data_IF_766553884532
#
_entry.id   IF_766553884532
#
_cell.length_a   1.000
_cell.length_b   1.000
_cell.length_c   1.000
_cell.angle_alpha   90.00
_cell.angle_beta   90.00
_cell.angle_gamma   90.00
#
_symmetry.space_group_name_H-M   'P 1'
#
loop_
_entity.id
_entity.type
_entity.pdbx_description
1 polymer ?
#
# COMPACT_ATOMS: atom_id res chain seq x y z
N UNK A 1 8.50 30.73 -78.65
CA UNK A 1 7.30 31.57 -78.72
C UNK A 1 6.53 30.85 -77.20
N UNK A 2 6.76 31.21 -76.76
CA UNK A 2 5.44 31.79 -75.41
C UNK A 2 5.91 30.91 -74.30
N UNK A 3 6.53 30.46 -73.28
CA UNK A 3 6.63 31.80 -72.12
C UNK A 3 4.79 31.24 -71.15
N UNK A 4 5.51 30.61 -69.91
CA UNK A 4 3.85 31.00 -69.36
C UNK A 4 4.07 29.67 -67.64
N UNK A 5 4.49 30.57 -66.94
CA UNK A 5 5.03 30.98 -65.53
C UNK A 5 4.94 30.26 -64.59
N UNK A 6 5.50 30.04 -63.33
CA UNK A 6 5.66 29.70 -62.49
C UNK A 6 4.43 30.15 -61.21
N UNK A 7 4.18 29.60 -60.89
CA UNK A 7 3.22 29.36 -59.41
C UNK A 7 3.51 28.86 -58.48
N UNK A 8 4.31 28.97 -57.74
CA UNK A 8 4.94 27.81 -56.43
C UNK A 8 4.17 27.88 -55.60
N UNK A 9 3.30 26.78 -55.26
CA UNK A 9 2.36 26.48 -53.95
C UNK A 9 2.94 26.20 -52.94
N UNK A 10 3.18 26.97 -52.21
CA UNK A 10 4.23 26.54 -50.95
C UNK A 10 3.06 25.94 -49.93
N UNK A 11 3.38 24.57 -49.79
CA UNK A 11 2.78 23.69 -48.49
C UNK A 11 3.55 23.72 -47.55
N UNK A 12 3.00 24.69 -46.86
CA UNK A 12 3.14 24.78 -45.34
C UNK A 12 2.83 23.07 -44.43
N UNK A 13 4.21 22.57 -44.70
CA UNK A 13 4.21 21.45 -43.63
C UNK A 13 3.74 22.40 -42.06
N UNK A 14 2.60 21.72 -41.77
CA UNK A 14 2.53 22.08 -40.15
C UNK A 14 3.05 20.67 -39.26
N UNK A 15 4.20 20.63 -39.21
CA UNK A 15 4.53 19.52 -38.10
C UNK A 15 4.12 19.79 -36.79
N UNK A 16 2.87 19.18 -36.65
CA UNK A 16 2.21 19.27 -34.99
C UNK A 16 3.21 18.47 -34.53
N UNK A 17 4.03 18.66 -33.52
CA UNK A 17 4.74 17.81 -32.65
C UNK A 17 3.93 17.96 -31.43
N UNK A 18 2.97 16.54 -31.92
CA UNK A 18 2.06 15.88 -30.90
C UNK A 18 3.05 16.09 -29.52
N UNK A 19 3.01 16.90 -28.33
CA UNK A 19 3.66 16.23 -27.35
C UNK A 19 2.69 15.01 -26.63
N UNK A 20 3.09 14.05 -27.09
CA UNK A 20 2.93 13.32 -25.94
C UNK A 20 3.09 13.57 -24.74
N UNK A 21 2.26 13.78 -24.15
CA UNK A 21 2.62 13.82 -22.13
C UNK A 21 2.96 12.72 -21.73
N UNK A 22 4.35 12.78 -21.54
CA UNK A 22 4.59 11.63 -21.00
C UNK A 22 4.10 12.12 -19.72
N UNK A 23 3.56 10.79 -18.93
CA UNK A 23 2.68 10.38 -17.36
C UNK A 23 3.81 11.21 -17.25
N UNK A 24 3.96 11.94 -16.24
CA UNK A 24 4.87 12.71 -15.14
C UNK A 24 5.48 11.66 -14.05
N UNK A 25 6.47 11.27 -14.30
CA UNK A 25 6.92 10.10 -13.61
C UNK A 25 6.55 10.48 -11.99
N UNK A 26 5.77 9.57 -11.44
CA UNK A 26 4.86 9.52 -9.95
C UNK A 26 5.84 10.11 -8.91
N UNK A 27 6.25 11.32 -8.16
CA UNK A 27 6.78 11.87 -7.36
C UNK A 27 7.21 11.09 -5.99
N UNK A 28 8.16 10.47 -5.96
CA UNK A 28 8.44 9.66 -4.83
C UNK A 28 8.88 10.38 -3.67
N UNK A 29 8.28 11.83 -3.62
CA UNK A 29 8.92 13.09 -2.50
C UNK A 29 6.93 13.10 -2.18
N UNK A 30 6.22 13.19 -2.98
CA UNK A 30 4.77 13.21 -2.87
C UNK A 30 4.64 11.95 -1.89
N UNK A 31 4.91 11.00 -2.06
CA UNK A 31 4.85 9.74 -1.84
C UNK A 31 5.19 9.54 -0.09
N UNK A 32 6.31 9.79 -0.05
CA UNK A 32 7.55 10.08 1.17
C UNK A 32 6.25 11.30 2.28
N UNK A 33 6.50 12.10 1.18
CA UNK A 33 5.55 13.18 2.17
C UNK A 33 4.01 12.81 2.54
N UNK A 34 3.09 12.37 2.06
CA UNK A 34 2.09 11.65 2.56
C UNK A 34 2.47 10.45 3.93
N UNK A 35 3.48 9.66 3.47
CA UNK A 35 4.09 8.47 4.76
C UNK A 35 3.95 9.24 6.30
N UNK A 36 5.55 10.96 6.00
CA UNK A 36 5.55 11.98 6.85
C UNK A 36 4.26 12.18 8.14
N UNK A 37 3.21 12.63 6.97
CA UNK A 37 1.85 13.67 7.31
C UNK A 37 1.04 12.23 8.35
N UNK A 38 1.00 11.28 7.23
CA UNK A 38 0.75 10.40 7.96
C UNK A 38 0.96 9.42 9.48
N UNK A 39 2.28 10.00 9.62
CA UNK A 39 3.14 9.26 10.89
C UNK A 39 2.98 10.56 12.05
N UNK A 40 2.94 11.51 11.52
CA UNK A 40 2.88 12.69 12.69
C UNK A 40 1.02 13.19 12.73
N UNK A 41 0.38 12.85 11.80
CA UNK A 41 -1.01 13.05 12.53
C UNK A 41 -1.10 11.65 13.21
N UNK A 42 -1.22 10.25 13.11
CA UNK A 42 -1.14 9.28 14.27
C UNK A 42 -0.22 9.51 15.68
N UNK A 43 0.58 10.15 15.59
CA UNK A 43 1.47 10.84 16.72
C UNK A 43 0.22 11.35 17.86
N UNK A 44 0.00 12.72 17.10
CA UNK A 44 -1.34 13.54 17.26
C UNK A 44 -2.12 12.87 17.86
N UNK A 45 -3.10 11.80 17.31
CA UNK A 45 -4.04 11.08 17.67
C UNK A 45 -3.81 10.64 18.41
N UNK A 46 -2.94 9.72 19.10
CA UNK A 46 -2.08 8.53 19.75
C UNK A 46 -1.72 9.95 21.20
N UNK A 47 -1.65 10.86 21.18
CA UNK A 47 -1.35 11.64 22.49
C UNK A 47 -2.28 12.46 23.29
N UNK A 48 -3.31 12.60 22.08
CA UNK A 48 -4.45 13.66 22.63
C UNK A 48 -5.46 12.68 23.60
N UNK A 49 -5.72 11.76 22.97
CA UNK A 49 -6.82 10.07 23.60
C UNK A 49 -7.27 9.89 22.44
N UNK A 50 -6.23 8.26 22.21
CA UNK A 50 -6.77 7.72 20.87
C UNK A 50 -8.00 7.30 21.02
N UNK A 51 -8.79 8.02 19.88
CA UNK A 51 -10.25 7.60 19.58
C UNK A 51 -10.03 6.58 18.50
N UNK A 52 -10.18 5.15 18.54
CA UNK A 52 -9.83 4.35 17.65
C UNK A 52 -10.50 4.29 16.48
N UNK A 53 -11.70 5.42 16.13
CA UNK A 53 -12.24 5.61 14.72
C UNK A 53 -11.52 6.54 13.93
N UNK A 54 -10.88 7.86 14.54
CA UNK A 54 -10.32 8.22 14.08
C UNK A 54 -8.78 7.63 13.42
N UNK A 55 -8.15 6.86 14.43
CA UNK A 55 -7.26 6.10 13.82
C UNK A 55 -7.33 5.24 12.79
N UNK A 56 -8.66 4.66 12.56
CA UNK A 56 -9.40 3.77 11.94
C UNK A 56 -9.02 4.63 10.47
N UNK A 57 -9.97 5.76 10.33
CA UNK A 57 -10.03 6.60 9.05
C UNK A 57 -8.81 6.90 8.36
N UNK A 58 -8.11 7.28 9.46
CA UNK A 58 -6.64 7.62 8.96
C UNK A 58 -5.93 6.34 8.41
N UNK A 59 -6.29 5.28 8.87
CA UNK A 59 -5.41 3.75 8.31
C UNK A 59 -6.28 3.48 6.80
N UNK A 60 -7.40 3.64 6.89
CA UNK A 60 -8.38 3.48 6.01
C UNK A 60 -7.94 4.66 4.86
N UNK A 61 -7.44 5.84 5.19
CA UNK A 61 -7.08 6.65 4.07
C UNK A 61 -6.40 6.85 3.24
N UNK A 62 -5.10 5.64 4.13
CA UNK A 62 -3.64 5.40 3.54
C UNK A 62 -3.49 3.91 2.82
N UNK A 63 -4.74 2.73 3.02
CA UNK A 63 -4.29 1.56 2.42
C UNK A 63 -5.19 1.27 1.41
N UNK A 64 -4.30 0.84 -0.07
CA UNK A 64 -5.28 -0.01 -0.86
C UNK A 64 -5.52 -1.02 -0.46
N UNK A 65 -6.64 -1.51 0.11
CA UNK A 65 -7.39 -2.47 0.33
C UNK A 65 -7.58 -3.92 -0.60
N UNK A 66 -7.94 -3.28 -1.82
CA UNK A 66 -7.96 -4.12 -3.06
C UNK A 66 -6.65 -4.11 -3.89
N UNK A 67 -5.72 -3.60 -3.42
CA UNK A 67 -4.73 -3.50 -4.12
C UNK A 67 -3.87 -4.75 -3.30
N UNK A 68 -3.60 -4.96 -1.87
CA UNK A 68 -3.48 -5.61 -1.04
C UNK A 68 -3.58 -7.09 -0.73
N UNK A 69 -5.56 -7.15 -1.34
CA UNK A 69 -6.23 -8.33 -1.14
C UNK A 69 -5.67 -8.80 -2.52
N UNK A 70 -5.81 -8.47 -3.52
CA UNK A 70 -5.36 -9.12 -4.68
C UNK A 70 -3.83 -9.67 -4.66
N UNK A 71 -2.93 -9.05 -4.20
CA UNK A 71 -1.66 -9.29 -4.04
C UNK A 71 -1.51 -10.30 -2.97
N UNK A 72 -2.02 -10.44 -1.92
CA UNK A 72 -2.40 -11.57 -0.51
C UNK A 72 -2.77 -12.86 -1.73
N UNK A 73 -4.29 -12.52 -2.12
CA UNK A 73 -4.59 -13.46 -2.43
C UNK A 73 -4.06 -14.09 -4.11
N UNK A 74 -3.13 -13.61 -4.65
CA UNK A 74 -2.58 -13.88 -6.42
C UNK A 74 -3.70 -14.71 -6.79
N UNK A 75 -3.10 -15.80 -7.57
CA UNK A 75 -3.86 -16.54 -8.87
C UNK A 75 -5.36 -16.72 -7.58
N UNK A 76 -5.44 -16.90 -6.51
CA UNK A 76 -6.64 -17.14 -6.10
C UNK A 76 -7.65 -15.90 -6.33
N UNK A 77 -7.65 -14.82 -6.21
CA UNK A 77 -8.23 -13.74 -6.27
C UNK A 77 -9.08 -13.92 -7.97
N UNK A 78 -8.45 -14.20 -8.75
CA UNK A 78 -9.32 -14.60 -10.04
C UNK A 78 -10.22 -15.69 -9.90
N UNK A 79 -9.97 -16.53 -9.25
CA UNK A 79 -11.31 -17.95 -9.23
C UNK A 79 -12.07 -17.49 -8.30
N UNK A 80 -12.25 -16.48 -7.27
CA UNK A 80 -13.53 -15.81 -6.59
C UNK A 80 -14.44 -14.84 -7.36
N UNK A 81 -16.08 -15.54 -6.58
CA UNK A 81 -16.74 -14.35 -7.32
C UNK A 81 -16.75 -13.46 -6.29
N UNK A 82 -17.86 -12.21 -7.18
CA UNK A 82 -17.69 -11.09 -6.35
C UNK A 82 -18.31 -10.91 -5.05
N UNK A 83 -19.01 -11.76 -4.57
CA UNK A 83 -19.41 -11.84 -3.15
C UNK A 83 -18.58 -12.31 -1.91
N UNK A 84 -17.34 -13.41 -2.51
CA UNK A 84 -16.40 -13.88 -2.32
C UNK A 84 -15.29 -12.88 -2.14
N UNK A 85 -15.05 -11.70 -2.89
CA UNK A 85 -13.99 -10.68 -2.62
C UNK A 85 -14.69 -9.54 -1.79
N UNK A 86 -15.99 -9.58 -1.95
CA UNK A 86 -16.97 -8.25 -1.17
C UNK A 86 -16.81 -8.99 0.45
N UNK A 87 -17.01 -10.09 0.34
CA UNK A 87 -16.41 -10.82 2.00
C UNK A 87 -14.99 -10.83 2.71
N UNK A 88 -14.45 -10.73 1.76
CA UNK A 88 -12.94 -11.00 2.31
C UNK A 88 -12.26 -10.24 2.57
N UNK A 89 -12.77 -8.93 1.87
CA UNK A 89 -12.50 -7.34 2.11
C UNK A 89 -12.91 -6.56 3.42
N UNK A 90 -14.11 -7.23 3.60
CA UNK A 90 -14.94 -6.44 4.73
C UNK A 90 -14.51 -7.16 6.01
N UNK A 91 -13.45 -8.64 5.73
CA UNK A 91 -12.80 -9.41 6.94
C UNK A 91 -11.86 -8.74 6.71
N UNK A 92 -11.17 -8.53 5.91
CA UNK A 92 -9.51 -8.41 5.99
C UNK A 92 -9.10 -6.68 6.87
N UNK A 93 -10.51 -5.43 6.07
CA UNK A 93 -10.50 -4.40 6.88
C UNK A 93 -10.81 -4.52 8.26
N UNK A 94 -11.51 -5.45 9.03
CA UNK A 94 -12.04 -5.82 10.39
C UNK A 94 -10.96 -6.64 10.74
N UNK A 95 -9.99 -6.83 10.04
CA UNK A 95 -8.70 -7.64 10.69
C UNK A 95 -7.45 -6.30 10.67
N UNK A 96 -7.38 -5.86 10.13
CA UNK A 96 -6.51 -4.84 9.76
C UNK A 96 -7.07 -3.72 10.86
N UNK A 97 -8.27 -3.55 11.25
CA UNK A 97 -8.84 -2.71 12.27
C UNK A 97 -8.51 -3.52 13.90
N UNK A 98 -8.66 -4.34 14.04
CA UNK A 98 -8.66 -4.80 15.18
C UNK A 98 -7.04 -5.23 15.40
N UNK A 99 -5.99 -5.10 14.60
CA UNK A 99 -4.56 -5.19 14.57
C UNK A 99 -4.34 -3.80 15.40
N UNK A 100 -4.50 -2.80 14.74
CA UNK A 100 -4.06 -1.37 15.15
C UNK A 100 -4.40 -1.24 16.52
N UNK A 101 -5.59 -1.48 16.98
CA UNK A 101 -6.43 -1.32 18.15
C UNK A 101 -5.71 -1.99 19.63
N UNK A 102 -5.28 -3.12 18.90
CA UNK A 102 -4.93 -3.97 20.12
C UNK A 102 -3.29 -3.73 20.48
N UNK A 103 -2.65 -2.97 19.23
CA UNK A 103 -1.49 -2.77 19.16
C UNK A 103 -0.85 -1.10 19.71
N UNK A 104 -1.80 -0.66 19.38
CA UNK A 104 -1.64 1.36 19.77
C UNK A 104 -0.84 1.92 20.49
N UNK A 105 -1.46 0.80 21.99
CA UNK A 105 -0.55 1.54 23.31
C UNK A 105 0.49 1.26 23.23
N UNK A 106 1.34 0.19 22.87
CA UNK A 106 2.32 -0.33 22.97
C UNK A 106 3.58 0.42 22.25
N UNK A 107 2.95 0.61 20.69
CA UNK A 107 4.08 1.02 19.99
C UNK A 107 4.36 2.33 19.58
N UNK A 108 3.61 3.25 19.91
CA UNK A 108 4.39 4.25 19.61
C UNK A 108 4.96 5.19 20.97
N UNK A 109 4.76 4.96 22.01
CA UNK A 109 5.57 5.46 23.43
C UNK A 109 6.48 5.20 23.18
N UNK A 110 7.92 6.52 22.98
CA UNK A 110 9.36 6.49 22.98
C UNK A 110 10.26 5.31 21.57
N UNK A 111 8.67 5.89 20.73
CA UNK A 111 9.72 5.53 19.24
C UNK A 111 10.27 6.58 18.41
N UNK A 112 11.05 6.84 17.34
CA UNK A 112 12.03 7.70 16.90
C UNK A 112 11.75 7.36 15.37
N UNK A 113 10.89 7.99 14.19
CA UNK A 113 11.02 7.52 12.95
C UNK A 113 12.14 7.88 12.54
N UNK A 114 13.02 7.19 11.98
CA UNK A 114 14.14 7.73 10.95
C UNK A 114 13.77 7.82 9.36
N UNK A 115 12.99 9.24 8.48
CA UNK A 115 13.14 8.63 7.29
C UNK A 115 14.26 8.82 6.30
N UNK A 116 14.69 7.50 5.60
CA UNK A 116 15.66 7.36 4.92
C UNK A 116 15.82 7.89 3.27
N UNK A 117 14.90 7.97 2.48
CA UNK A 117 14.35 8.93 1.46
C UNK A 117 13.54 7.61 1.08
N UNK A 118 13.39 7.76 -0.51
CA UNK A 118 12.75 6.80 -1.31
C UNK A 118 13.32 6.40 -2.26
N UNK A 119 12.97 4.86 -3.01
CA UNK A 119 13.44 4.53 -4.40
C UNK A 119 12.06 3.93 -5.35
N UNK A 120 12.65 4.15 -6.45
CA UNK A 120 11.29 4.12 -7.60
C UNK A 120 11.39 2.52 -7.98
N UNK A 121 10.75 1.21 -7.95
CA UNK A 121 10.66 0.04 -8.43
C UNK A 121 10.24 -0.24 -9.51
N UNK A 122 8.75 0.22 -9.57
CA UNK A 122 8.15 0.29 -11.02
C UNK A 122 7.68 1.38 -11.36
N UNK A 123 7.02 1.28 -12.45
CA UNK A 123 6.40 2.41 -13.09
C UNK A 123 5.01 2.68 -12.44
N UNK A 124 4.83 3.79 -11.51
CA UNK A 124 3.99 3.94 -10.47
C UNK A 124 3.67 3.62 -9.13
N UNK A 125 4.76 3.40 -8.94
CA UNK A 125 5.46 2.39 -7.65
C UNK A 125 6.88 3.00 -6.97
N UNK A 126 6.43 3.31 -5.54
CA UNK A 126 7.69 3.74 -4.93
C UNK A 126 7.57 3.18 -3.61
N UNK A 127 8.70 3.14 -3.10
CA UNK A 127 9.21 2.55 -1.47
C UNK A 127 10.01 3.73 -0.99
N UNK A 128 9.16 3.75 0.47
CA UNK A 128 9.46 5.06 1.11
C UNK A 128 10.30 3.85 2.12
N UNK A 129 11.08 4.31 2.28
CA UNK A 129 12.73 4.10 3.76
C UNK A 129 12.58 4.40 5.15
N UNK A 130 12.30 3.95 5.67
CA UNK A 130 12.40 4.43 7.23
C UNK A 130 12.96 3.63 8.51
N UNK A 131 13.47 3.93 9.46
CA UNK A 131 13.82 3.39 10.52
C UNK A 131 13.62 3.63 11.67
N UNK A 132 12.75 2.79 12.36
CA UNK A 132 11.99 3.16 13.40
C UNK A 132 13.26 2.47 14.84
N UNK A 133 13.12 3.00 15.61
CA UNK A 133 14.66 3.33 16.73
C UNK A 133 13.33 3.53 18.38
N UNK A 134 13.50 2.74 19.07
CA UNK A 134 13.26 2.83 20.79
C UNK A 134 14.14 3.77 21.29
N UNK A 135 13.28 4.58 21.99
CA UNK A 135 14.08 5.44 22.56
C UNK A 135 14.51 5.63 24.17
N UNK A 136 13.64 4.16 24.63
CA UNK A 136 14.16 3.82 26.23
C UNK A 136 14.11 2.52 25.83
N UNK A 137 15.56 1.61 26.31
CA UNK A 137 15.73 0.73 27.06
C UNK A 137 16.28 0.54 28.25
N UNK A 138 15.68 -0.33 29.25
CA UNK A 138 16.91 0.13 30.21
C UNK A 138 17.86 -1.03 30.15
N UNK A 139 18.40 -1.53 29.13
CA UNK A 139 19.61 -2.44 29.06
C UNK A 139 20.07 -2.10 27.35
N UNK A 140 20.66 -0.99 27.40
CA UNK A 140 21.29 0.10 26.27
C UNK A 140 21.50 -0.71 24.42
N UNK A 141 20.64 -1.23 24.38
CA UNK A 141 20.38 -2.28 23.23
C UNK A 141 19.59 -1.52 22.80
N UNK A 142 19.72 -0.02 21.70
CA UNK A 142 18.88 0.13 20.79
C UNK A 142 18.28 -0.82 19.60
N UNK A 143 17.16 -1.16 20.01
CA UNK A 143 16.28 -2.10 18.89
C UNK A 143 16.25 -1.04 18.31
N UNK A 144 16.42 -0.94 16.75
CA UNK A 144 16.10 -0.37 15.62
C UNK A 144 15.72 -1.32 14.50
N UNK A 145 14.71 -0.94 13.88
CA UNK A 145 13.79 -1.89 12.88
C UNK A 145 13.40 -0.84 11.64
N UNK A 146 14.09 -1.35 10.65
CA UNK A 146 13.49 -1.05 9.03
C UNK A 146 12.21 -1.26 8.68
N UNK A 147 11.37 -0.10 8.42
CA UNK A 147 9.90 -0.43 7.91
C UNK A 147 9.73 0.24 6.45
N UNK A 148 9.67 -0.28 5.67
CA UNK A 148 9.32 -0.12 4.08
C UNK A 148 8.34 0.02 3.67
N UNK A 149 7.44 1.14 3.14
CA UNK A 149 6.18 1.06 2.76
C UNK A 149 6.54 1.63 1.43
N UNK A 150 5.73 0.21 0.47
CA UNK A 150 5.44 0.44 -1.00
C UNK A 150 4.44 1.12 -1.36
N UNK A 151 4.23 2.11 -2.06
CA UNK A 151 2.84 3.03 -2.20
C UNK A 151 3.03 3.41 -3.87
N UNK A 152 1.75 3.24 -3.98
CA UNK A 152 1.18 3.57 -5.82
C UNK A 152 0.28 4.54 -5.65
N UNK A 153 -0.02 4.87 -6.67
CA UNK A 153 -0.90 6.18 -7.36
C UNK A 153 -2.06 5.48 -7.73
N UNK A 154 -3.13 5.70 -6.59
CA UNK A 154 -4.62 5.30 -7.24
C UNK A 154 -5.37 6.05 -7.21
N UNK A 155 -6.00 6.52 -7.97
CA UNK A 155 -6.75 7.09 -8.66
C UNK A 155 -6.46 8.72 -7.98
N UNK A 156 -5.29 9.00 -8.53
CA UNK A 156 -4.58 10.49 -8.05
C UNK A 156 -4.21 10.54 -6.29
N UNK A 157 -4.32 9.49 -5.42
CA UNK A 157 -3.52 9.60 -4.15
C UNK A 157 -2.69 8.13 -4.06
N UNK A 158 -1.52 8.56 -3.33
CA UNK A 158 -0.61 7.50 -2.95
C UNK A 158 -1.39 6.73 -1.73
N UNK A 159 -1.45 5.51 -2.07
CA UNK A 159 -1.62 4.29 -1.23
C UNK A 159 -0.89 3.53 -0.91
N UNK A 160 -0.66 2.77 0.34
CA UNK A 160 0.26 1.79 0.49
C UNK A 160 -0.10 0.48 -0.13
N UNK A 161 0.15 -0.17 -0.63
CA UNK A 161 0.09 -1.24 -1.34
C UNK A 161 1.15 -2.72 -0.83
N UNK A 162 2.06 -1.80 0.78
CA UNK A 162 2.68 -3.29 1.43
C UNK A 162 3.55 -2.66 2.20
N UNK A 163 3.78 -3.11 3.19
CA UNK A 163 4.44 -2.87 4.44
C UNK A 163 5.70 -3.98 4.88
N UNK A 164 7.02 -3.42 4.64
CA UNK A 164 8.04 -4.71 4.89
C UNK A 164 8.99 -4.17 6.40
N UNK A 165 8.96 -5.07 6.94
CA UNK A 165 9.32 -5.08 8.31
C UNK A 165 10.99 -5.65 8.37
N UNK A 166 12.08 -5.48 8.43
CA UNK A 166 13.43 -6.08 8.43
C UNK A 166 13.18 -6.86 7.64
N UNK A 167 13.02 -6.55 5.93
CA UNK A 167 13.14 -7.06 4.57
C UNK A 167 12.28 -8.34 4.73
N UNK A 168 10.83 -8.58 5.92
CA UNK A 168 9.71 -9.44 5.67
C UNK A 168 8.85 -8.51 4.93
N UNK A 169 8.12 -8.87 3.96
CA UNK A 169 6.76 -8.40 3.25
C UNK A 169 5.61 -9.07 4.27
N UNK A 170 4.85 -8.01 4.19
CA UNK A 170 3.62 -8.02 5.00
C UNK A 170 2.33 -8.78 4.06
N UNK A 171 2.39 -7.95 2.43
CA UNK A 171 1.89 -9.46 1.94
C UNK A 171 2.26 -10.53 0.95
N UNK A 172 3.22 -10.47 1.26
CA UNK A 172 4.09 -12.20 1.25
C UNK A 172 4.00 -12.89 2.29
N UNK A 173 4.06 -12.51 3.51
CA UNK A 173 3.87 -13.35 4.61
C UNK A 173 2.40 -13.67 4.41
N UNK A 174 1.24 -12.96 4.32
CA UNK A 174 -0.22 -12.85 4.23
C UNK A 174 -0.69 -14.20 2.92
N UNK A 175 0.26 -14.20 1.89
CA UNK A 175 0.06 -14.71 0.37
C UNK A 175 0.41 -16.37 0.90
N UNK A 176 1.58 -16.49 1.32
CA UNK A 176 2.20 -17.83 1.66
C UNK A 176 1.51 -18.38 3.16
N UNK A 177 0.74 -17.43 3.94
CA UNK A 177 -0.47 -18.32 4.72
C UNK A 177 -1.49 -18.33 4.04
N UNK A 178 -2.00 -17.71 2.66
CA UNK A 178 -3.25 -17.87 2.51
C UNK A 178 -3.53 -19.02 1.46
N UNK A 179 -1.93 -19.68 0.63
CA UNK A 179 -2.05 -20.57 -0.02
C UNK A 179 -1.32 -21.40 0.54
N UNK A 180 -0.93 -21.95 2.25
CA UNK A 180 -0.75 -22.97 2.82
C UNK A 180 -2.07 -23.37 3.17
N UNK A 181 -3.19 -22.53 3.62
CA UNK A 181 -4.97 -22.59 3.98
C UNK A 181 -4.77 -23.48 2.53
N UNK A 182 -5.48 -22.68 1.88
CA UNK A 182 -6.41 -23.29 0.71
C UNK A 182 -5.53 -23.81 -0.51
N UNK A 183 -4.45 -24.45 0.04
CA UNK A 183 -3.72 -26.03 -0.65
C UNK A 183 -3.80 -27.14 0.00
N UNK A 184 -4.11 -26.82 1.64
CA UNK A 184 -3.87 -28.11 1.99
C UNK A 184 -5.69 -28.52 1.80
N UNK A 185 -6.05 -28.21 1.55
CA UNK A 185 -7.94 -28.74 1.63
C UNK A 185 -7.94 -29.55 0.23
N UNK A 186 -9.06 -30.57 0.06
CA UNK A 186 -8.62 -31.11 -1.22
C UNK A 186 -9.61 -30.36 -2.30
N UNK A 187 -10.44 -29.52 -1.83
CA UNK A 187 -10.76 -28.35 -3.38
C UNK A 187 -10.84 -27.39 -3.00
N UNK A 188 -10.57 -26.07 -3.65
CA UNK A 188 -10.55 -24.43 -3.78
C UNK A 188 -11.84 -23.68 -2.25
N UNK A 189 -13.22 -24.74 -3.11
CA UNK A 189 -14.18 -24.33 -2.14
C UNK A 189 -13.52 -24.36 -0.61
N UNK A 190 -13.32 -25.48 0.09
CA UNK A 190 -13.44 -26.56 1.36
C UNK A 190 -12.05 -25.13 1.98
N UNK A 191 -10.99 -25.33 0.92
CA UNK A 191 -9.91 -23.96 1.75
C UNK A 191 -10.57 -22.86 1.43
N UNK A 192 -11.03 -22.52 0.68
CA UNK A 192 -11.45 -21.15 0.93
C UNK A 192 -12.53 -20.80 2.00
N UNK A 193 -13.16 -21.31 2.56
CA UNK A 193 -14.42 -21.91 3.57
C UNK A 193 -13.36 -21.67 4.78
N UNK A 194 -12.13 -22.80 5.02
CA UNK A 194 -11.53 -23.04 5.83
C UNK A 194 -10.75 -21.26 6.17
N UNK A 195 -10.36 -20.62 4.98
CA UNK A 195 -9.44 -19.39 5.06
C UNK A 195 -10.38 -18.42 5.83
N UNK A 196 -11.53 -17.93 5.69
CA UNK A 196 -12.57 -17.46 5.41
C UNK A 196 -13.48 -17.48 7.60
N UNK A 197 -13.22 -18.53 7.64
CA UNK A 197 -13.87 -19.33 9.22
C UNK A 197 -12.29 -19.03 10.23
N UNK A 198 -11.42 -19.04 9.49
CA UNK A 198 -10.17 -18.53 10.21
C UNK A 198 -10.12 -17.15 10.86
N UNK A 199 -10.24 -16.33 9.73
CA UNK A 199 -10.42 -14.69 9.52
C UNK A 199 -11.24 -14.28 10.37
N UNK A 200 -12.75 -15.12 10.33
CA UNK A 200 -14.34 -14.63 11.45
C UNK A 200 -13.61 -15.10 12.98
N UNK A 201 -12.40 -16.15 13.13
CA UNK A 201 -12.63 -16.38 14.52
C UNK A 201 -11.32 -15.64 14.91
N UNK A 202 -10.94 -15.45 14.30
CA UNK A 202 -9.82 -14.09 14.65
C UNK A 202 -10.18 -12.84 15.07
N UNK A 203 -11.59 -12.35 14.88
CA UNK A 203 -11.99 -11.16 14.96
C UNK A 203 -12.77 -11.34 16.18
N UNK A 204 -13.50 -12.42 16.25
CA UNK A 204 -14.52 -12.97 18.06
C UNK A 204 -13.19 -13.25 18.85
N UNK A 205 -12.01 -13.18 18.90
CA UNK A 205 -10.99 -13.26 19.95
C UNK A 205 -10.21 -12.39 20.09
#
# INVERSE_FOLDING_TARGET
MLMRRFQALSVLLACGILFAAVPAAADGAEAETRVREANERLRELLRDSPDAAEVGELVDSLLDYDGLAQRALSTHWDRLTQAQKDEFLNLFKALVAKSYRDNLKETLDNIAVDFLGWEQTTAGSVVVKTRVRKLQTRRNRRAEIDIHYEMRLVSGTWKMIDVTTDSVSLVQSYRDSFNNIIGAAQTFEAGWADLVGRMRRKLEG
#
